data_IF_752288668118
#
_entry.id   IF_752288668118
#
_cell.length_a   1.000
_cell.length_b   1.000
_cell.length_c   1.000
_cell.angle_alpha   90.00
_cell.angle_beta   90.00
_cell.angle_gamma   90.00
#
_symmetry.space_group_name_H-M   'P 1'
#
loop_
_entity.id
_entity.type
_entity.pdbx_description
1 polymer ?
#
# COMPACT_ATOMS: atom_id res chain seq x y z
N UNK A 1 34.51 -23.51 -26.16
CA UNK A 1 34.13 -22.64 -27.37
C UNK A 1 32.68 -21.61 -26.95
N UNK A 2 32.60 -20.63 -27.24
CA UNK A 2 31.95 -19.77 -26.67
C UNK A 2 30.91 -19.88 -26.47
N UNK A 3 30.09 -19.21 -24.92
CA UNK A 3 28.88 -18.78 -24.65
C UNK A 3 28.90 -17.40 -25.29
N UNK A 4 27.88 -17.01 -26.16
CA UNK A 4 27.97 -15.98 -26.16
C UNK A 4 26.67 -15.32 -25.14
N UNK A 5 26.87 -14.62 -24.47
CA UNK A 5 25.90 -13.52 -23.68
C UNK A 5 25.31 -12.46 -24.47
N UNK A 6 23.73 -12.51 -23.56
CA UNK A 6 22.86 -11.54 -24.27
C UNK A 6 22.87 -10.66 -22.70
N UNK A 7 23.20 -9.81 -23.29
CA UNK A 7 23.23 -8.31 -22.75
C UNK A 7 21.68 -8.06 -22.02
N UNK A 8 20.89 -8.06 -21.05
CA UNK A 8 19.91 -7.55 -20.49
C UNK A 8 20.20 -5.89 -20.45
N UNK A 9 19.79 -5.44 -21.17
CA UNK A 9 19.58 -3.62 -21.60
C UNK A 9 18.46 -3.39 -20.28
N UNK A 10 18.95 -3.20 -18.85
CA UNK A 10 17.64 -2.26 -18.04
C UNK A 10 16.97 -0.89 -18.06
N UNK A 11 16.05 -1.06 -19.47
CA UNK A 11 15.09 -0.10 -19.51
C UNK A 11 14.58 0.96 -18.41
N UNK A 12 14.73 2.16 -18.66
CA UNK A 12 13.91 2.58 -17.14
C UNK A 12 12.17 2.74 -17.25
N UNK A 13 11.98 2.59 -15.90
CA UNK A 13 10.64 1.94 -15.64
C UNK A 13 10.08 3.29 -15.76
N UNK A 14 10.09 4.66 -15.92
CA UNK A 14 9.29 5.59 -15.65
C UNK A 14 9.17 6.95 -17.30
N UNK A 15 8.01 6.56 -17.87
CA UNK A 15 8.40 7.70 -19.02
C UNK A 15 9.14 9.07 -18.49
N UNK A 16 9.47 9.46 -18.53
CA UNK A 16 10.35 11.42 -18.33
C UNK A 16 8.95 11.89 -18.87
N UNK A 17 8.12 12.51 -18.26
CA UNK A 17 6.80 12.96 -18.45
C UNK A 17 7.78 14.67 -18.15
N UNK A 18 8.06 14.72 -19.79
CA UNK A 18 8.58 16.62 -20.20
C UNK A 18 7.30 17.14 -20.28
N UNK A 19 6.30 17.63 -19.14
CA UNK A 19 5.01 18.03 -19.21
C UNK A 19 5.11 19.40 -18.63
N UNK A 20 5.05 20.48 -19.45
CA UNK A 20 4.86 22.06 -18.48
C UNK A 20 3.65 22.12 -18.26
N UNK A 21 3.48 21.35 -16.79
CA UNK A 21 2.43 21.73 -16.57
C UNK A 21 2.12 22.78 -15.17
N UNK A 22 2.18 24.03 -15.31
CA UNK A 22 2.46 25.09 -14.79
C UNK A 22 1.03 24.72 -13.36
N UNK A 23 0.99 24.09 -12.47
CA UNK A 23 -0.36 24.06 -11.92
C UNK A 23 0.36 25.57 -10.87
N UNK A 24 -0.58 26.37 -10.20
CA UNK A 24 -0.39 27.68 -9.89
C UNK A 24 -1.13 27.20 -8.62
N UNK A 25 -0.23 26.79 -7.92
CA UNK A 25 -1.08 26.46 -6.13
C UNK A 25 -1.05 27.75 -5.72
N UNK A 26 -2.33 28.40 -5.64
CA UNK A 26 -2.23 30.22 -4.81
C UNK A 26 -1.94 29.33 -3.30
N UNK A 27 -1.00 30.70 -2.66
CA UNK A 27 -0.43 30.05 -1.14
C UNK A 27 -1.34 29.69 -0.64
N UNK A 28 -1.00 28.30 0.15
CA UNK A 28 -1.74 27.95 1.71
C UNK A 28 -2.00 29.28 2.51
N UNK A 29 -3.08 29.69 3.02
CA UNK A 29 -3.19 30.75 4.33
C UNK A 29 -2.37 30.29 5.31
N UNK A 30 -1.47 31.48 5.84
CA UNK A 30 -0.94 31.13 7.20
C UNK A 30 -1.32 31.00 8.14
N UNK A 31 -1.59 29.83 9.11
CA UNK A 31 -2.37 29.52 10.40
C UNK A 31 -1.44 30.54 11.32
N UNK A 32 -1.76 31.56 11.89
CA UNK A 32 -1.23 32.49 12.95
C UNK A 32 -1.10 31.10 14.07
N UNK A 33 0.12 30.66 14.39
CA UNK A 33 -0.13 29.90 16.00
C UNK A 33 0.07 30.83 16.63
N UNK A 34 -0.90 30.90 17.62
CA UNK A 34 -1.24 32.07 18.90
C UNK A 34 -0.28 31.31 19.72
N UNK A 35 0.49 31.73 20.65
CA UNK A 35 1.30 31.11 21.98
C UNK A 35 0.88 30.09 22.18
N UNK A 36 1.95 28.81 22.04
CA UNK A 36 1.78 27.91 23.19
C UNK A 36 2.62 28.01 24.20
N UNK A 37 1.92 28.08 25.54
CA UNK A 37 2.55 28.13 26.78
C UNK A 37 3.72 27.13 26.98
N UNK A 38 4.88 26.67 27.26
CA UNK A 38 5.79 25.70 27.55
C UNK A 38 5.01 24.96 28.83
N UNK A 39 4.68 24.06 28.03
CA UNK A 39 4.79 22.60 29.43
C UNK A 39 5.89 22.16 30.02
N UNK A 40 6.24 22.75 31.30
CA UNK A 40 7.04 22.16 31.98
C UNK A 40 7.10 21.04 31.94
N UNK A 41 8.19 20.00 31.94
CA UNK A 41 8.50 18.78 32.18
C UNK A 41 8.06 18.74 33.88
N UNK A 42 7.79 17.57 34.81
CA UNK A 42 7.37 17.32 36.18
C UNK A 42 8.49 16.80 36.55
N UNK A 43 8.40 17.70 37.91
CA UNK A 43 9.78 17.07 38.63
C UNK A 43 9.19 15.50 39.40
N UNK A 44 10.32 14.48 39.69
CA UNK A 44 9.47 13.26 40.17
C UNK A 44 8.98 13.52 41.65
N UNK A 45 8.12 12.70 42.14
CA UNK A 45 8.06 12.26 43.51
C UNK A 45 7.04 12.50 43.97
N UNK A 46 5.75 11.80 44.62
CA UNK A 46 5.10 11.64 46.07
C UNK A 46 3.79 10.50 45.57
N UNK A 47 3.96 9.82 46.50
CA UNK A 47 2.61 8.99 46.62
C UNK A 47 0.93 9.44 47.21
N UNK A 48 0.07 8.99 46.70
CA UNK A 48 -1.12 9.23 46.87
C UNK A 48 -2.30 8.75 46.46
N UNK A 49 -3.23 7.76 47.17
CA UNK A 49 -4.22 7.09 46.76
C UNK A 49 -5.55 8.43 46.38
N UNK A 50 -6.17 8.27 45.66
CA UNK A 50 -6.85 9.31 45.12
C UNK A 50 -7.94 8.58 44.22
N UNK A 51 -9.28 8.03 44.42
CA UNK A 51 -10.37 7.93 43.06
C UNK A 51 -10.97 9.08 42.73
N UNK A 52 -10.55 9.37 41.03
CA UNK A 52 -11.27 10.15 40.72
C UNK A 52 -11.63 10.01 39.34
N UNK A 53 -13.37 9.99 38.91
CA UNK A 53 -14.09 9.49 38.04
C UNK A 53 -13.49 10.57 36.50
N UNK A 54 -13.20 9.74 35.57
CA UNK A 54 -13.04 10.69 34.35
C UNK A 54 -14.59 10.29 33.57
N UNK A 55 -14.57 12.14 33.65
CA UNK A 55 -15.86 12.93 32.96
C UNK A 55 -14.90 12.56 31.07
N UNK A 56 -15.50 12.11 29.90
CA UNK A 56 -15.47 11.96 28.80
C UNK A 56 -15.44 13.37 28.32
N UNK A 57 -14.53 14.07 27.53
CA UNK A 57 -14.64 15.39 27.04
C UNK A 57 -14.91 15.24 25.29
N UNK A 58 -16.31 15.44 25.12
CA UNK A 58 -16.65 15.39 24.10
C UNK A 58 -16.16 16.30 23.07
N UNK A 59 -15.21 16.30 22.43
CA UNK A 59 -14.34 17.34 21.16
C UNK A 59 -15.12 17.40 20.31
N UNK A 60 -15.86 18.07 20.35
CA UNK A 60 -17.43 17.81 18.76
C UNK A 60 -16.14 18.75 17.99
N UNK A 61 -15.62 18.47 16.92
CA UNK A 61 -14.87 19.21 15.99
C UNK A 61 -16.19 19.12 14.69
N UNK A 62 -16.65 20.80 14.78
CA UNK A 62 -17.04 21.15 13.92
C UNK A 62 -16.30 21.46 12.23
N UNK A 63 -16.23 20.54 11.87
CA UNK A 63 -15.48 21.12 10.72
C UNK A 63 -16.33 21.78 9.35
N UNK A 64 -16.27 22.70 9.32
CA UNK A 64 -17.27 23.49 8.38
C UNK A 64 -16.41 23.27 6.62
N UNK A 65 -16.70 22.15 6.16
CA UNK A 65 -16.56 21.78 4.67
C UNK A 65 -17.86 21.86 4.08
N UNK A 66 -18.16 23.92 4.12
CA UNK A 66 -19.03 23.77 3.46
C UNK A 66 -18.08 24.71 2.14
N UNK A 67 -18.66 23.43 1.14
CA UNK A 67 -18.74 23.89 -0.18
C UNK A 67 -19.28 22.70 -0.94
N UNK A 68 -20.13 22.73 -0.32
CA UNK A 68 -21.54 21.58 -1.29
C UNK A 68 -20.75 22.49 -3.06
N UNK A 69 -20.94 21.39 -3.68
CA UNK A 69 -20.59 21.44 -4.70
C UNK A 69 -22.01 19.78 -5.16
N UNK A 70 -23.25 20.52 -5.21
CA UNK A 70 -24.51 20.37 -4.76
C UNK A 70 -24.72 20.77 -6.48
N UNK A 71 -24.33 20.02 -7.48
CA UNK A 71 -24.27 19.80 -8.67
C UNK A 71 -23.78 18.46 -9.30
N UNK A 72 -24.48 17.05 -8.58
CA UNK A 72 -24.59 15.89 -9.19
C UNK A 72 -24.73 16.27 -10.97
N UNK A 73 -23.73 16.45 -11.77
CA UNK A 73 -23.72 16.17 -12.98
C UNK A 73 -24.58 14.70 -13.52
N UNK A 74 -25.26 14.93 -14.82
CA UNK A 74 -25.63 13.42 -15.13
C UNK A 74 -24.36 12.57 -14.98
N UNK A 75 -23.78 12.73 -15.14
CA UNK A 75 -22.09 11.62 -15.63
C UNK A 75 -22.38 11.59 -14.48
N UNK A 76 -21.88 12.14 -13.33
CA UNK A 76 -21.30 11.46 -12.29
C UNK A 76 -22.06 10.24 -11.49
N UNK A 77 -23.43 10.32 -11.95
CA UNK A 77 -24.68 9.42 -11.31
C UNK A 77 -24.38 7.52 -11.91
N UNK A 78 -24.14 8.35 -13.62
CA UNK A 78 -24.04 7.08 -14.36
C UNK A 78 -22.53 6.17 -14.10
N UNK A 79 -21.25 7.05 -13.58
CA UNK A 79 -19.91 6.64 -13.50
C UNK A 79 -20.36 5.74 -11.96
N UNK A 80 -20.94 6.10 -10.97
CA UNK A 80 -21.02 5.82 -9.40
C UNK A 80 -22.00 4.31 -9.69
N UNK A 81 -23.22 4.39 -10.91
CA UNK A 81 -24.10 3.44 -11.04
C UNK A 81 -23.20 2.27 -11.28
N UNK A 82 -22.34 2.68 -12.58
CA UNK A 82 -21.17 1.48 -13.32
C UNK A 82 -20.36 0.61 -12.07
N UNK A 83 -19.83 1.16 -10.62
CA UNK A 83 -19.07 1.16 -10.25
C UNK A 83 -19.69 0.39 -9.08
N UNK A 84 -21.39 0.60 -8.30
CA UNK A 84 -21.90 -0.31 -7.83
C UNK A 84 -22.27 -1.78 -8.64
N UNK A 85 -22.38 -1.71 -10.21
CA UNK A 85 -22.81 -2.58 -10.47
C UNK A 85 -21.28 -3.73 -10.28
N UNK A 86 -20.45 -3.11 -10.52
CA UNK A 86 -18.75 -4.09 -10.68
C UNK A 86 -19.14 -4.90 -9.36
N UNK A 87 -19.34 -3.91 -7.90
CA UNK A 87 -19.20 -4.22 -6.65
C UNK A 87 -20.41 -5.85 -6.71
N UNK A 88 -21.34 -5.27 -7.02
CA UNK A 88 -22.74 -5.94 -6.95
C UNK A 88 -22.48 -7.70 -8.10
N UNK A 89 -21.31 -7.43 -9.17
CA UNK A 89 -21.02 -8.38 -9.55
C UNK A 89 -20.18 -9.21 -9.71
N UNK A 90 -19.16 -8.81 -8.45
CA UNK A 90 -18.28 -9.23 -7.64
C UNK A 90 -18.71 -10.06 -6.74
N UNK A 91 -19.72 -9.69 -5.68
CA UNK A 91 -20.59 -10.47 -4.60
C UNK A 91 -21.49 -11.30 -5.45
N UNK A 92 -21.95 -11.74 -6.58
CA UNK A 92 -23.01 -12.15 -7.03
C UNK A 92 -21.82 -13.32 -7.69
N UNK A 93 -20.48 -12.96 -8.14
CA UNK A 93 -19.86 -13.84 -8.64
C UNK A 93 -19.47 -13.97 -10.39
N UNK A 94 -20.28 -13.05 -10.78
CA UNK A 94 -20.87 -13.05 -12.38
C UNK A 94 -19.84 -12.52 -13.03
N UNK A 95 -18.76 -13.40 -13.74
CA UNK A 95 -17.80 -13.02 -14.05
C UNK A 95 -17.86 -12.33 -15.60
N UNK A 96 -19.11 -13.23 -16.25
CA UNK A 96 -19.92 -12.29 -17.61
C UNK A 96 -20.19 -10.77 -17.80
N UNK A 97 -21.00 -10.58 -16.81
CA UNK A 97 -21.15 -8.93 -16.60
C UNK A 97 -19.84 -8.48 -16.07
N UNK A 98 -18.95 -8.52 -15.20
CA UNK A 98 -17.46 -8.31 -14.87
C UNK A 98 -16.62 -7.58 -16.52
N UNK A 99 -16.30 -8.57 -17.08
CA UNK A 99 -15.73 -8.49 -18.84
C UNK A 99 -16.13 -7.24 -19.54
N UNK A 100 -17.81 -7.72 -18.96
CA UNK A 100 -18.37 -6.43 -19.93
C UNK A 100 -18.29 -4.66 -19.22
N UNK A 101 -17.83 -4.60 -18.07
CA UNK A 101 -17.70 -3.82 -17.46
C UNK A 101 -16.26 -3.22 -17.59
N UNK A 102 -15.49 -4.07 -18.05
CA UNK A 102 -14.14 -3.68 -17.90
C UNK A 102 -14.07 -2.69 -19.47
N UNK A 103 -12.49 -2.13 -19.20
CA UNK A 103 -12.14 -1.86 -20.77
C UNK A 103 -11.01 -2.85 -21.23
N UNK A 104 -10.84 -2.55 -22.68
CA UNK A 104 -9.56 -3.76 -23.23
C UNK A 104 -8.46 -2.96 -22.75
N UNK A 105 -8.09 -2.42 -22.34
CA UNK A 105 -6.69 -1.72 -21.85
C UNK A 105 -6.45 -1.12 -20.61
N UNK A 106 -7.58 -1.35 -19.92
CA UNK A 106 -7.90 -1.72 -18.75
C UNK A 106 -6.67 -2.22 -17.62
N UNK A 107 -6.28 -1.38 -16.61
CA UNK A 107 -5.49 -1.65 -15.02
C UNK A 107 -6.25 -1.34 -13.78
N UNK A 108 -5.63 -2.70 -12.90
CA UNK A 108 -6.18 -2.79 -11.73
C UNK A 108 -4.51 -2.59 -10.80
N UNK A 109 -4.63 -1.55 -10.38
CA UNK A 109 -3.66 -1.13 -9.20
C UNK A 109 -3.93 -1.80 -7.97
N UNK A 110 -3.58 -2.70 -7.56
CA UNK A 110 -4.14 -2.79 -5.78
C UNK A 110 -2.88 -3.13 -5.10
N UNK A 111 -2.59 -2.26 -4.13
CA UNK A 111 -1.63 -1.93 -3.48
C UNK A 111 -1.08 -3.19 -2.89
N UNK A 112 -2.16 -3.82 -2.62
CA UNK A 112 -1.24 -5.45 -1.71
C UNK A 112 -0.41 -6.45 -2.40
N UNK A 113 -0.01 -5.72 -4.05
CA UNK A 113 0.79 -6.52 -4.78
C UNK A 113 1.68 -5.57 -5.35
N UNK A 114 2.85 -6.19 -6.07
CA UNK A 114 4.23 -5.83 -6.33
C UNK A 114 4.15 -5.42 -7.60
N UNK A 115 2.93 -5.42 -8.74
CA UNK A 115 2.76 -5.27 -9.92
C UNK A 115 1.58 -4.84 -10.51
N UNK A 116 1.30 -3.99 -11.36
CA UNK A 116 -0.88 -4.10 -11.42
C UNK A 116 -0.88 -5.14 -12.20
N UNK A 117 -2.21 -5.50 -12.66
CA UNK A 117 -2.93 -6.28 -13.80
C UNK A 117 -2.84 -5.32 -14.84
N UNK A 118 -2.14 -5.71 -15.72
CA UNK A 118 -2.16 -4.65 -17.17
C UNK A 118 -3.15 -5.58 -18.04
N UNK A 119 -4.11 -4.57 -18.35
CA UNK A 119 -5.06 -4.94 -19.61
C UNK A 119 -6.28 -6.33 -19.08
N UNK A 120 -6.90 -5.99 -19.92
CA UNK A 120 -8.65 -6.89 -19.59
C UNK A 120 -8.11 -8.55 -18.98
N UNK A 121 -7.65 -8.97 -19.87
CA UNK A 121 -6.78 -10.99 -19.27
C UNK A 121 -6.71 -10.52 -18.04
N UNK A 122 -5.53 -9.97 -17.55
CA UNK A 122 -5.09 -10.20 -16.33
C UNK A 122 -5.94 -9.90 -15.44
N UNK A 123 -6.54 -8.37 -15.52
CA UNK A 123 -7.81 -7.54 -14.45
C UNK A 123 -8.51 -9.15 -14.35
N UNK A 124 -9.26 -9.53 -15.27
CA UNK A 124 -10.22 -10.75 -15.28
C UNK A 124 -9.56 -12.10 -14.83
N UNK A 125 -8.73 -12.44 -14.73
CA UNK A 125 -7.92 -13.48 -14.15
C UNK A 125 -7.95 -13.32 -12.87
N UNK A 126 -7.46 -11.90 -11.70
CA UNK A 126 -7.19 -11.31 -10.84
C UNK A 126 -8.55 -11.43 -10.39
N UNK A 127 -9.89 -11.01 -11.06
CA UNK A 127 -11.02 -10.81 -10.69
C UNK A 127 -11.86 -12.32 -9.84
N UNK A 128 -11.32 -13.69 -11.01
CA UNK A 128 -11.44 -14.87 -10.74
C UNK A 128 -10.86 -15.15 -9.51
N UNK A 129 -9.51 -15.33 -9.26
CA UNK A 129 -9.11 -15.34 -8.18
C UNK A 129 -9.50 -14.55 -7.19
N UNK A 130 -9.84 -13.53 -7.30
CA UNK A 130 -10.10 -12.53 -6.07
C UNK A 130 -11.81 -13.64 -5.15
N UNK A 131 -12.82 -13.48 -6.66
CA UNK A 131 -14.04 -14.05 -6.28
C UNK A 131 -14.20 -15.52 -6.08
N UNK A 132 -12.97 -16.24 -6.51
CA UNK A 132 -12.77 -18.11 -5.66
C UNK A 132 -12.29 -18.11 -4.19
N UNK A 133 -11.53 -16.74 -4.08
CA UNK A 133 -11.05 -16.60 -2.58
C UNK A 133 -11.67 -16.03 -1.69
N UNK A 134 -13.16 -15.57 -1.86
CA UNK A 134 -14.19 -14.93 -1.33
C UNK A 134 -15.39 -16.00 -0.63
N UNK A 135 -15.50 -16.80 -1.89
CA UNK A 135 -16.08 -18.05 -1.81
C UNK A 135 -17.40 -17.49 -1.71
N UNK A 136 -18.64 -18.45 -1.12
CA UNK A 136 -19.59 -18.31 -0.85
C UNK A 136 -20.59 -16.99 -0.08
N UNK A 137 -19.95 -16.80 1.24
CA UNK A 137 -20.56 -16.12 2.29
C UNK A 137 -20.04 -14.77 2.21
N UNK A 138 -18.63 -14.26 1.53
CA UNK A 138 -17.96 -13.24 1.73
C UNK A 138 -18.30 -12.24 1.13
N UNK A 139 -18.54 -10.89 1.18
CA UNK A 139 -19.24 -10.01 0.68
C UNK A 139 -18.65 -8.47 0.37
N UNK A 140 -18.68 -8.02 -0.66
CA UNK A 140 -17.83 -6.55 -0.16
C UNK A 140 -19.43 -5.68 -0.04
N UNK A 141 -19.02 -4.76 0.67
CA UNK A 141 -19.96 -3.99 1.56
C UNK A 141 -20.13 -2.20 0.90
N UNK A 142 -20.61 -1.75 0.49
CA UNK A 142 -20.03 -0.16 0.29
C UNK A 142 -20.61 0.67 1.17
N UNK A 143 -19.93 1.13 1.62
CA UNK A 143 -19.85 2.18 2.69
C UNK A 143 -20.48 3.82 2.11
N UNK A 144 -19.64 3.97 0.95
CA UNK A 144 -19.63 5.01 0.56
C UNK A 144 -19.29 5.42 -1.41
N UNK A 145 -19.73 5.89 -1.95
CA UNK A 145 -19.44 6.14 -3.31
C UNK A 145 -19.55 7.48 -3.71
N UNK A 146 -18.69 8.03 -3.88
CA UNK A 146 -18.11 9.47 -4.85
C UNK A 146 -18.05 9.79 -5.85
N UNK A 147 -18.59 10.56 -6.73
CA UNK A 147 -18.12 10.88 -8.34
C UNK A 147 -17.23 11.56 -7.89
N UNK A 148 -16.50 11.83 -9.06
CA UNK A 148 -15.35 12.89 -9.02
C UNK A 148 -15.23 13.88 -10.18
N UNK A 149 -14.78 14.79 -10.73
CA UNK A 149 -14.33 15.26 -12.02
C UNK A 149 -13.98 14.11 -12.31
N UNK A 150 -14.17 14.18 -14.55
CA UNK A 150 -13.73 12.96 -15.16
C UNK A 150 -13.87 11.92 -15.46
N UNK A 151 -15.14 11.62 -14.78
CA UNK A 151 -15.81 9.96 -14.23
C UNK A 151 -15.17 9.66 -13.41
N UNK A 152 -14.11 10.38 -12.15
CA UNK A 152 -13.74 9.46 -11.59
C UNK A 152 -14.54 9.18 -10.36
N UNK A 153 -14.68 7.89 -9.68
CA UNK A 153 -15.65 7.45 -8.75
C UNK A 153 -14.61 6.56 -7.42
N UNK A 154 -14.42 7.17 -6.24
CA UNK A 154 -14.06 7.10 -5.71
C UNK A 154 -15.15 6.12 -4.30
N UNK A 155 -14.63 5.02 -3.86
CA UNK A 155 -15.45 4.16 -3.15
C UNK A 155 -15.02 3.38 -2.06
N UNK A 156 -15.62 3.53 -0.77
CA UNK A 156 -15.09 3.36 0.66
C UNK A 156 -16.13 1.90 0.69
N UNK A 157 -15.51 1.01 1.04
CA UNK A 157 -16.24 -0.76 1.47
C UNK A 157 -15.32 -1.11 2.57
N UNK A 158 -15.88 -2.35 3.23
CA UNK A 158 -15.39 -3.44 3.86
C UNK A 158 -15.82 -4.39 3.62
N UNK A 159 -15.18 -5.73 3.69
CA UNK A 159 -15.68 -7.06 3.87
C UNK A 159 -16.59 -7.40 5.10
N UNK A 160 -17.37 -8.46 4.60
CA UNK A 160 -19.02 -9.15 5.63
C UNK A 160 -18.60 -10.38 5.10
N UNK A 161 -18.69 -11.93 5.69
CA UNK A 161 -18.97 -12.70 6.35
C UNK A 161 -20.30 -12.86 7.14
N UNK A 162 -20.94 -13.68 6.13
CA UNK A 162 -22.53 -13.74 6.87
C UNK A 162 -23.08 -12.55 7.41
N UNK A 163 -22.83 -11.38 6.65
CA UNK A 163 -23.18 -10.19 7.35
C UNK A 163 -22.51 -9.73 8.63
N UNK A 164 -21.26 -10.52 8.76
CA UNK A 164 -20.55 -9.82 9.84
C UNK A 164 -19.07 -9.25 9.57
N UNK A 165 -19.16 -8.19 9.78
CA UNK A 165 -17.51 -7.56 9.22
C UNK A 165 -16.56 -8.22 9.46
N UNK A 166 -15.49 -7.89 8.74
CA UNK A 166 -14.47 -8.82 9.15
C UNK A 166 -13.46 -8.07 9.41
N UNK A 167 -12.38 -8.31 10.81
CA UNK A 167 -11.72 -7.04 10.87
C UNK A 167 -10.34 -6.84 9.95
N UNK A 168 -10.11 -5.92 9.58
CA UNK A 168 -8.98 -5.34 8.76
C UNK A 168 -9.34 -5.63 7.38
N UNK A 169 -10.64 -5.56 7.07
CA UNK A 169 -11.06 -5.38 5.68
C UNK A 169 -11.41 -4.35 5.02
N UNK A 170 -11.52 -3.17 5.61
CA UNK A 170 -11.66 -1.91 5.52
C UNK A 170 -10.32 -1.70 4.08
N UNK A 171 -11.56 -1.24 2.79
CA UNK A 171 -10.96 -0.61 1.89
C UNK A 171 -11.43 1.06 1.18
N UNK A 172 -10.78 1.46 0.63
CA UNK A 172 -10.59 2.66 -0.93
C UNK A 172 -10.36 1.98 -2.11
N UNK A 173 -11.03 2.17 -2.72
CA UNK A 173 -11.27 1.82 -4.06
C UNK A 173 -11.24 3.14 -4.94
N UNK A 174 -10.13 3.59 -5.93
CA UNK A 174 -10.59 4.79 -7.04
C UNK A 174 -10.53 4.26 -8.34
N UNK A 175 -11.58 4.65 -8.62
CA UNK A 175 -12.11 4.40 -10.20
C UNK A 175 -11.56 5.52 -11.12
N UNK A 176 -11.09 5.42 -12.30
CA UNK A 176 -11.10 6.20 -14.06
C UNK A 176 -12.11 5.41 -15.07
N UNK A 177 -13.48 5.86 -15.00
CA UNK A 177 -13.61 5.16 -16.20
C UNK A 177 -14.01 5.95 -17.39
N UNK A 178 -13.88 5.65 -18.77
CA UNK A 178 -13.96 6.13 -20.01
C UNK A 178 -15.17 5.47 -21.27
N UNK A 179 -15.36 6.30 -22.22
CA UNK A 179 -15.95 5.83 -22.87
C UNK A 179 -15.44 5.20 -24.22
N UNK A 180 -16.05 3.49 -24.65
CA UNK A 180 -15.23 2.75 -25.17
C UNK A 180 -16.53 2.77 -26.55
N UNK A 181 -16.76 3.80 -27.33
CA UNK A 181 -17.97 3.69 -28.16
C UNK A 181 -19.24 4.43 -27.27
N UNK A 182 -20.23 3.62 -27.55
CA UNK A 182 -21.52 4.41 -26.50
C UNK A 182 -21.32 3.69 -25.21
N UNK A 183 -20.50 2.58 -24.77
CA UNK A 183 -20.68 2.09 -23.26
C UNK A 183 -19.24 2.53 -22.21
N UNK A 184 -20.06 3.25 -21.18
CA UNK A 184 -18.94 3.78 -20.18
C UNK A 184 -18.21 2.33 -19.47
N UNK A 185 -17.28 2.56 -19.61
CA UNK A 185 -16.03 0.90 -19.06
C UNK A 185 -15.20 1.49 -17.81
N UNK A 186 -15.13 0.79 -17.34
CA UNK A 186 -13.46 0.92 -16.08
C UNK A 186 -12.23 0.91 -16.49
N UNK A 187 -11.49 1.88 -16.72
CA UNK A 187 -10.37 1.91 -17.47
C UNK A 187 -8.96 1.96 -16.42
N UNK A 188 -9.41 2.38 -15.39
CA UNK A 188 -8.78 1.77 -14.02
C UNK A 188 -9.55 1.78 -12.54
N UNK A 189 -8.89 0.57 -12.25
CA UNK A 189 -8.88 0.39 -10.81
C UNK A 189 -7.55 0.38 -9.52
N UNK A 190 -7.52 1.92 -8.45
CA UNK A 190 -6.64 1.61 -7.77
C UNK A 190 -6.96 1.58 -6.21
N UNK A 191 -6.95 0.31 -6.14
CA UNK A 191 -7.11 -0.74 -4.67
C UNK A 191 -5.89 -0.15 -3.56
N UNK A 192 -7.18 0.59 -2.35
CA UNK A 192 -5.84 0.29 -0.71
C UNK A 192 -6.93 -0.45 0.16
N UNK A 193 -6.29 -1.29 0.48
CA UNK A 193 -6.87 -1.88 1.33
C UNK A 193 -6.43 -1.87 3.18
N UNK A 194 -6.97 -1.92 4.17
CA UNK A 194 -5.96 -1.98 5.57
C UNK A 194 -5.08 -3.13 5.99
N UNK A 195 -4.19 -2.47 6.24
CA UNK A 195 -2.92 -3.33 6.50
C UNK A 195 -3.67 -4.39 8.17
N UNK A 196 -3.57 -5.77 7.82
CA UNK A 196 -3.93 -6.13 8.84
C UNK A 196 -2.75 -5.99 9.69
N UNK A 197 -1.18 -5.58 9.52
CA UNK A 197 -0.49 -5.27 10.77
C UNK A 197 -0.31 -4.01 10.49
N UNK A 198 -0.29 -3.12 11.68
CA UNK A 198 -0.68 -1.22 11.86
C UNK A 198 0.72 -0.82 12.45
N UNK A 199 1.90 -0.53 11.45
CA UNK A 199 2.97 0.12 11.93
C UNK A 199 2.76 1.49 11.99
N UNK A 200 1.73 1.71 12.38
CA UNK A 200 1.72 3.43 12.51
C UNK A 200 2.54 4.20 13.39
N UNK A 201 2.82 3.24 14.46
CA UNK A 201 3.45 4.18 15.16
C UNK A 201 4.84 4.18 14.69
N UNK A 202 5.34 2.79 14.03
CA UNK A 202 7.04 2.81 13.15
C UNK A 202 6.99 3.63 12.37
N UNK A 203 5.71 3.81 11.64
CA UNK A 203 6.18 4.89 10.62
C UNK A 203 6.58 6.26 11.05
N UNK A 204 5.66 6.43 11.82
CA UNK A 204 5.73 8.03 12.54
C UNK A 204 7.28 8.17 13.37
N UNK A 205 7.64 7.13 13.81
CA UNK A 205 8.92 6.76 14.49
C UNK A 205 10.30 6.89 13.09
N UNK A 206 9.94 6.64 12.25
CA UNK A 206 11.11 6.55 11.38
C UNK A 206 11.07 7.50 10.39
N UNK A 207 9.73 8.25 9.84
CA UNK A 207 9.32 9.66 9.45
C UNK A 207 9.90 10.92 10.60
N UNK A 208 9.88 10.24 11.78
CA UNK A 208 10.16 11.32 12.31
C UNK A 208 11.97 11.45 12.35
N UNK A 209 13.09 10.38 12.53
CA UNK A 209 14.39 9.58 12.29
C UNK A 209 14.83 10.80 11.00
N UNK A 210 14.13 10.23 10.28
CA UNK A 210 13.92 10.93 8.36
C UNK A 210 13.77 12.32 8.76
N UNK A 211 13.38 13.04 9.43
CA UNK A 211 13.14 14.73 9.51
C UNK A 211 14.18 15.23 9.84
N UNK A 212 14.99 14.49 11.13
CA UNK A 212 15.94 14.95 12.34
C UNK A 212 17.26 14.66 11.25
N UNK A 213 17.26 13.33 10.01
CA UNK A 213 18.63 13.86 9.09
C UNK A 213 18.31 14.56 8.08
N UNK A 214 17.31 14.60 7.72
CA UNK A 214 17.34 15.46 6.57
C UNK A 214 17.41 17.35 6.61
N UNK A 215 16.98 17.36 8.03
CA UNK A 215 17.01 18.59 8.58
C UNK A 215 18.59 19.25 9.31
N UNK A 216 18.84 17.84 9.74
CA UNK A 216 20.31 18.08 9.56
C UNK A 216 21.63 18.27 8.47
N UNK A 217 21.46 17.35 7.47
CA UNK A 217 22.19 17.96 6.18
C UNK A 217 21.64 18.50 4.99
N UNK A 218 20.32 19.40 4.55
CA UNK A 218 19.83 20.16 3.97
C UNK A 218 20.16 19.99 2.69
N UNK A 219 21.55 20.71 2.56
CA UNK A 219 21.69 20.49 0.78
C UNK A 219 22.59 19.47 0.40
N UNK A 220 22.20 17.60 1.76
CA UNK A 220 22.62 16.56 1.08
C UNK A 220 20.89 16.08 0.66
N UNK A 221 20.06 16.19 1.31
CA UNK A 221 18.55 15.79 1.35
C UNK A 221 18.28 16.66 -0.16
N UNK A 222 18.51 17.77 -0.09
CA UNK A 222 17.29 18.24 -1.60
C UNK A 222 18.50 17.88 -2.95
N UNK A 223 19.48 17.02 -3.04
CA UNK A 223 20.15 16.40 -4.15
C UNK A 223 19.87 15.14 -4.14
N UNK A 224 19.51 14.57 -2.92
CA UNK A 224 19.06 13.12 -2.59
C UNK A 224 17.38 13.23 -3.33
N UNK A 225 17.03 13.99 -3.27
CA UNK A 225 15.41 14.34 -3.31
C UNK A 225 14.55 14.61 -4.66
N UNK A 226 16.02 15.52 -5.50
CA UNK A 226 15.92 15.97 -6.88
C UNK A 226 16.72 14.48 -7.72
N UNK A 227 17.25 13.84 -6.92
CA UNK A 227 17.77 12.52 -7.73
C UNK A 227 18.12 11.10 -7.31
N UNK A 228 17.26 11.33 -6.58
CA UNK A 228 17.48 9.48 -5.66
C UNK A 228 18.32 8.51 -6.20
N UNK A 229 18.09 7.84 -7.48
CA UNK A 229 18.51 7.01 -8.20
C UNK A 229 20.39 7.64 -8.91
N UNK A 230 20.73 8.76 -8.56
CA UNK A 230 21.93 9.09 -9.17
C UNK A 230 22.46 8.82 -7.57
N UNK A 231 22.20 9.56 -6.51
CA UNK A 231 22.29 9.32 -5.14
C UNK A 231 22.36 7.91 -4.39
N UNK A 232 21.54 7.30 -4.87
CA UNK A 232 21.13 5.87 -4.52
C UNK A 232 22.67 5.23 -5.35
N UNK A 233 23.23 5.13 -6.65
CA UNK A 233 24.18 4.81 -7.10
C UNK A 233 25.63 5.09 -6.50
N UNK A 234 25.39 6.37 -6.20
CA UNK A 234 26.78 6.64 -5.30
C UNK A 234 26.80 6.01 -3.87
N UNK A 235 25.61 6.06 -3.43
CA UNK A 235 25.98 5.33 -1.98
C UNK A 235 26.08 3.88 -2.15
N UNK A 236 25.61 2.90 -2.85
CA UNK A 236 25.57 1.81 -3.34
C UNK A 236 27.34 1.44 -3.66
N UNK A 237 27.44 2.23 -4.41
CA UNK A 237 28.93 2.39 -4.43
C UNK A 237 30.22 2.32 -3.81
N UNK A 238 29.85 3.17 -2.49
CA UNK A 238 30.59 3.69 -1.51
C UNK A 238 30.62 2.38 -0.54
N UNK A 239 29.21 1.78 -0.84
CA UNK A 239 28.95 0.45 0.41
C UNK A 239 30.11 -0.26 -0.49
N UNK A 240 29.99 -0.49 -1.96
CA UNK A 240 30.74 -1.90 -2.28
C UNK A 240 32.01 -1.45 -2.02
N UNK A 241 32.61 -0.34 -2.67
CA UNK A 241 34.04 0.24 -1.72
C UNK A 241 34.41 -0.51 -0.38
N UNK A 242 33.94 0.26 0.45
CA UNK A 242 33.93 0.34 2.02
C UNK A 242 33.59 -0.65 2.72
N UNK A 243 31.89 -0.92 2.75
CA UNK A 243 31.44 -2.28 3.35
C UNK A 243 31.14 -3.42 3.14
N UNK A 244 31.30 -3.38 1.79
CA UNK A 244 31.81 -5.25 1.33
C UNK A 244 32.45 -5.81 1.45
N UNK A 245 34.23 -5.25 1.69
CA UNK A 245 35.34 -6.25 2.14
C UNK A 245 34.90 -6.42 3.75
N UNK A 246 34.73 -5.34 4.47
CA UNK A 246 35.05 -5.52 6.19
C UNK A 246 33.39 -6.49 6.49
N UNK A 247 32.48 -6.84 5.45
CA UNK A 247 30.96 -7.58 5.54
C UNK A 247 31.45 -9.04 5.01
N UNK A 248 32.19 -9.05 3.61
CA UNK A 248 32.47 -9.95 3.47
C UNK A 248 32.97 -11.52 3.83
N UNK A 249 33.84 -11.22 4.95
CA UNK A 249 34.48 -12.05 6.01
C UNK A 249 33.30 -12.58 6.73
N UNK A 250 32.36 -11.86 7.32
CA UNK A 250 31.35 -12.40 7.87
C UNK A 250 30.01 -12.89 7.45
N UNK A 251 29.91 -12.61 6.44
CA UNK A 251 29.11 -13.30 5.43
C UNK A 251 29.52 -14.68 4.75
N UNK A 252 30.91 -14.91 5.24
CA UNK A 252 31.70 -16.37 4.35
C UNK A 252 31.78 -17.15 6.01
N UNK A 253 31.81 -16.44 6.91
CA UNK A 253 31.60 -17.40 8.08
C UNK A 253 30.59 -17.81 8.50
N UNK A 254 29.44 -16.73 8.21
CA UNK A 254 28.02 -17.37 9.02
C UNK A 254 27.60 -18.45 7.99
N UNK A 255 27.76 -18.40 6.59
CA UNK A 255 27.81 -19.31 5.92
C UNK A 255 28.07 -20.75 5.89
N UNK A 256 29.58 -21.13 6.19
CA UNK A 256 30.05 -21.79 6.92
C UNK A 256 29.30 -22.92 7.90
N UNK A 257 29.33 -21.72 9.01
CA UNK A 257 28.53 -21.99 10.78
C UNK A 257 26.89 -22.67 9.97
N UNK A 258 26.16 -21.95 8.93
CA UNK A 258 24.91 -22.71 8.88
C UNK A 258 24.95 -23.99 7.96
N UNK A 259 25.94 -24.00 7.11
CA UNK A 259 26.36 -25.59 6.64
C UNK A 259 26.62 -26.61 7.75
N UNK A 260 27.47 -26.40 8.84
CA UNK A 260 27.35 -27.32 9.54
C UNK A 260 26.56 -27.43 10.66
N UNK A 261 25.22 -26.27 10.97
CA UNK A 261 24.09 -26.64 11.39
C UNK A 261 23.16 -27.51 10.29
N UNK A 262 23.36 -27.53 9.20
CA UNK A 262 22.60 -28.52 7.91
C UNK A 262 23.09 -29.60 8.19
N UNK A 263 24.13 -29.82 8.18
CA UNK A 263 24.65 -31.02 8.32
C UNK A 263 24.73 -31.85 9.58
N UNK A 264 24.34 -31.20 11.15
CA UNK A 264 23.88 -31.84 12.57
C UNK A 264 22.54 -32.33 11.84
N UNK A 265 21.78 -31.09 11.81
CA UNK A 265 20.26 -31.28 11.42
C UNK A 265 20.13 -32.69 10.38
N UNK A 266 21.07 -33.20 9.21
CA UNK A 266 20.71 -34.25 8.32
C UNK A 266 21.47 -35.12 9.09
N UNK A 267 22.17 -35.49 10.31
CA UNK A 267 22.60 -36.51 11.38
C UNK A 267 21.61 -36.82 11.83
N UNK A 268 21.26 -36.30 12.32
CA UNK A 268 20.43 -35.91 13.26
C UNK A 268 18.56 -36.73 12.91
N UNK A 269 18.35 -36.45 11.74
CA UNK A 269 17.45 -36.86 11.02
C UNK A 269 17.96 -38.08 10.66
N UNK A 270 18.64 -38.70 10.40
CA UNK A 270 19.46 -39.89 9.43
C UNK A 270 19.24 -41.09 10.92
N UNK A 271 19.50 -40.15 12.04
CA UNK A 271 19.41 -41.26 13.34
C UNK A 271 18.29 -41.45 13.87
N UNK A 272 17.51 -40.64 13.67
CA UNK A 272 15.78 -40.84 14.37
C UNK A 272 15.17 -41.79 13.36
N UNK A 273 15.70 -41.55 11.78
CA UNK A 273 15.03 -42.87 10.64
C UNK A 273 15.82 -44.03 11.07
N UNK A 274 16.74 -44.18 11.99
CA UNK A 274 17.27 -45.61 12.29
C UNK A 274 16.51 -46.27 13.32
N UNK A 275 16.19 -45.32 14.51
CA UNK A 275 15.96 -45.48 15.57
C UNK A 275 14.63 -46.08 15.34
N UNK A 276 13.47 -44.97 14.29
CA UNK A 276 12.28 -45.54 14.02
C UNK A 276 12.27 -46.77 13.30
N UNK A 277 12.83 -47.50 12.37
CA UNK A 277 13.08 -48.90 11.66
C UNK A 277 13.38 -49.76 12.86
N UNK A 278 14.18 -49.89 13.67
CA UNK A 278 14.72 -50.78 14.64
C UNK A 278 13.03 -50.53 15.54
N UNK A 279 12.75 -49.83 16.14
CA UNK A 279 11.04 -49.76 16.52
C UNK A 279 9.92 -50.16 16.48
N UNK A 280 9.69 -50.22 15.06
CA UNK A 280 8.92 -50.70 13.65
C UNK A 280 8.95 -52.08 13.28
N UNK A 281 10.09 -53.21 14.00
CA UNK A 281 10.19 -54.24 13.73
C UNK A 281 9.66 -54.81 15.37
#
# INVERSE_FOLDING_TARGET
>A
MALSGIAITQQPLWPKAVGNYRCHLSPFPAVKLHSVEKMRLFPQGFTGKGTKKNKPLNLVVKSDIGRSYTGSTGSDYESQKIITEFYSSINKKDMKSLETLLSKDCFIDDLSFPMPFQGKKEALGFLEELITSMGQNTEFIIEHVCGGVDQAVAVKWHLEWKKMQIPFTRGCSYYELSREGEKLVIKKAQVMIESPFKPGGLALAMLKGTNVVFDAFPGATERFLNSPSAMFEMLLHIYKIVLSPMIRPFISWYVKLMRLTAAFLSLAFKLVQLVMKNFNK
#
